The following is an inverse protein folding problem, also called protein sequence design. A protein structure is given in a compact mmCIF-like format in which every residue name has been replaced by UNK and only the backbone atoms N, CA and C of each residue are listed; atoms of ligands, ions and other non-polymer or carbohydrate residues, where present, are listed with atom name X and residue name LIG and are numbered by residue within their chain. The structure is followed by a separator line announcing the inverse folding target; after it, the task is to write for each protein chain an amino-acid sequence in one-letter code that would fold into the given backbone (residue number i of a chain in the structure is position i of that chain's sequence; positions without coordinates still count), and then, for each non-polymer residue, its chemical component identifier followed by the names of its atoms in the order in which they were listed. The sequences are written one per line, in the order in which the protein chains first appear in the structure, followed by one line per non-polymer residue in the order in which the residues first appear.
data_IF_900696455043
#
_entry.id   IF_900696455043
#
_cell.length_a   1.000
_cell.length_b   1.000
_cell.length_c   1.000
_cell.angle_alpha   90.00
_cell.angle_beta   90.00
_cell.angle_gamma   90.00
#
_symmetry.space_group_name_H-M   'P 1'
#
loop_
_entity.id
_entity.type
_entity.pdbx_description
1 polymer ?
#
# COMPACT_ATOMS: atom_id res chain seq x y z
N UNK A 1 12.85 -13.08 16.75
CA UNK A 1 11.36 -13.19 16.78
C UNK A 1 11.07 -14.24 16.62
N UNK A 2 9.89 -15.45 17.10
CA UNK A 2 9.44 -16.56 17.33
C UNK A 2 9.84 -17.07 15.82
N UNK A 3 9.30 -16.22 14.82
CA UNK A 3 9.32 -16.48 13.01
C UNK A 3 10.94 -16.63 12.78
N UNK A 4 11.78 -15.69 13.53
CA UNK A 4 13.42 -16.01 12.77
C UNK A 4 13.71 -17.68 13.44
N UNK A 5 13.41 -17.91 14.86
CA UNK A 5 13.77 -19.21 15.56
C UNK A 5 12.70 -20.22 14.64
N UNK A 6 12.14 -20.22 14.13
CA UNK A 6 10.76 -21.25 13.56
C UNK A 6 11.69 -21.53 12.02
N UNK A 7 12.10 -20.33 11.33
CA UNK A 7 13.43 -20.60 10.04
C UNK A 7 14.67 -21.25 10.25
N UNK A 8 15.46 -21.08 11.86
CA UNK A 8 16.28 -21.73 12.26
C UNK A 8 16.45 -22.69 12.40
N UNK A 9 15.22 -23.29 13.05
CA UNK A 9 14.19 -24.67 13.43
C UNK A 9 14.14 -25.34 12.15
N UNK A 10 14.26 -24.87 11.00
CA UNK A 10 14.13 -25.63 9.70
C UNK A 10 12.55 -25.64 10.01
N UNK A 11 11.71 -24.46 9.98
CA UNK A 11 10.60 -25.21 9.92
C UNK A 11 9.82 -24.03 8.76
N UNK A 12 9.37 -24.25 7.99
CA UNK A 12 8.75 -23.33 6.62
C UNK A 12 8.05 -22.20 6.98
N UNK A 13 7.68 -21.00 7.15
CA UNK A 13 6.49 -20.41 7.56
C UNK A 13 5.59 -20.64 6.48
N UNK A 14 4.04 -20.70 6.57
CA UNK A 14 3.35 -20.53 5.80
C UNK A 14 2.34 -19.27 5.23
N UNK A 15 1.56 -19.04 3.97
CA UNK A 15 0.80 -18.20 3.60
C UNK A 15 0.68 -17.56 5.17
N UNK A 16 -0.26 -17.93 6.10
CA UNK A 16 -1.18 -17.60 7.18
C UNK A 16 -0.27 -16.96 8.34
N UNK A 17 1.07 -17.60 8.40
CA UNK A 17 2.00 -16.73 9.32
C UNK A 17 2.74 -15.67 8.86
N UNK A 18 2.97 -15.62 7.23
CA UNK A 18 3.40 -14.62 6.29
C UNK A 18 2.33 -13.11 6.67
N UNK A 19 1.26 -13.49 6.25
CA UNK A 19 -0.18 -13.39 6.34
C UNK A 19 -0.26 -12.19 7.77
N UNK A 20 -0.32 -12.80 8.81
CA UNK A 20 -0.55 -11.95 10.02
C UNK A 20 0.59 -11.44 10.74
N UNK A 21 1.79 -11.52 10.15
CA UNK A 21 3.04 -10.39 9.92
C UNK A 21 3.12 -9.10 9.97
N UNK A 22 2.95 -9.56 8.12
CA UNK A 22 2.19 -8.54 7.21
C UNK A 22 1.54 -7.57 7.69
N UNK A 23 0.47 -7.90 8.36
CA UNK A 23 -0.80 -7.55 8.92
C UNK A 23 -0.44 -6.85 10.67
N UNK A 24 0.35 -7.53 11.40
CA UNK A 24 1.15 -6.56 12.68
C UNK A 24 1.48 -6.08 12.22
N UNK A 25 2.80 -5.49 11.42
CA UNK A 25 3.88 -4.46 11.37
C UNK A 25 3.09 -3.65 10.28
N UNK A 26 1.81 -3.89 9.27
CA UNK A 26 1.15 -2.87 8.82
C UNK A 26 0.08 -1.97 9.72
N UNK A 27 -0.63 -2.82 10.45
CA UNK A 27 -1.00 -2.00 11.43
C UNK A 27 -0.32 -1.03 13.02
N UNK A 28 0.53 -1.90 12.86
CA UNK A 28 1.75 -0.86 13.53
C UNK A 28 2.79 0.30 13.04
N UNK A 29 2.17 1.17 11.38
CA UNK A 29 2.84 1.81 11.03
C UNK A 29 4.38 1.25 10.25
N UNK A 30 4.51 0.01 10.33
CA UNK A 30 5.74 -0.46 10.37
C UNK A 30 5.94 -0.91 8.95
N UNK A 31 5.35 -0.34 8.19
CA UNK A 31 5.34 -0.36 6.45
C UNK A 31 6.74 -1.03 5.68
N UNK A 32 7.87 -0.53 6.23
CA UNK A 32 8.50 -1.02 5.33
C UNK A 32 9.25 -2.66 5.66
N UNK A 33 8.93 -2.80 7.29
CA UNK A 33 8.85 -4.44 7.65
C UNK A 33 7.82 -5.36 6.57
N UNK A 34 6.25 -4.20 6.94
CA UNK A 34 5.61 -5.29 5.90
C UNK A 34 5.91 -5.64 4.25
N UNK A 35 6.64 -4.71 3.86
CA UNK A 35 7.26 -5.18 2.49
C UNK A 35 8.42 -5.98 2.60
N UNK A 36 9.03 -5.54 3.50
CA UNK A 36 10.37 -7.00 3.18
C UNK A 36 10.00 -8.33 3.60
N UNK A 37 9.06 -8.76 4.68
CA UNK A 37 8.29 -9.71 4.87
C UNK A 37 7.31 -10.31 3.51
N UNK A 38 7.47 -9.24 2.86
CA UNK A 38 6.24 -9.61 1.44
C UNK A 38 7.18 -10.01 0.11
N UNK A 39 8.10 -9.31 0.44
CA UNK A 39 9.10 -10.04 -0.51
C UNK A 39 9.86 -11.20 -0.40
N UNK A 40 10.17 -11.61 1.09
CA UNK A 40 10.41 -12.88 1.70
C UNK A 40 10.36 -13.89 0.96
N UNK A 41 8.39 -13.61 1.73
CA UNK A 41 7.59 -14.35 1.01
C UNK A 41 7.35 -14.89 0.34
N UNK A 42 7.53 -13.97 -1.13
CA UNK A 42 7.93 -14.15 -2.87
C UNK A 42 9.12 -15.12 -2.97
N UNK A 43 9.95 -14.75 -2.14
CA UNK A 43 11.51 -15.48 -2.48
C UNK A 43 11.43 -16.84 -1.78
N UNK A 44 10.67 -16.98 -0.71
CA UNK A 44 10.46 -18.55 -0.49
C UNK A 44 9.68 -19.14 -1.26
N UNK A 45 9.15 -18.51 -2.31
CA UNK A 45 8.09 -19.26 -3.05
C UNK A 45 6.55 -19.50 -2.52
N UNK A 46 6.72 -18.97 -1.32
CA UNK A 46 5.75 -18.84 -1.14
C UNK A 46 4.34 -17.87 -1.81
N UNK A 47 3.03 -18.38 -2.04
CA UNK A 47 2.10 -17.61 -2.91
C UNK A 47 1.30 -16.83 -1.75
N UNK A 48 1.63 -15.48 -2.58
CA UNK A 48 0.78 -13.94 -1.58
C UNK A 48 -0.39 -14.19 -2.17
N UNK A 49 -1.63 -13.47 -0.99
CA UNK A 49 -3.18 -14.39 -1.36
C UNK A 49 -3.65 -12.87 -1.83
N UNK A 50 -5.12 -12.42 -1.46
CA UNK A 50 -5.77 -11.20 -1.81
C UNK A 50 -5.63 -10.52 -0.60
N UNK A 51 -5.35 -10.47 0.77
CA UNK A 51 -5.90 -10.37 2.07
C UNK A 51 -4.37 -9.81 2.27
N UNK A 52 -3.45 -10.03 2.08
CA UNK A 52 -1.75 -10.10 1.89
C UNK A 52 -1.65 -8.61 1.15
N UNK A 53 -2.49 -8.63 -0.32
CA UNK A 53 -1.80 -7.34 -0.57
C UNK A 53 -2.82 -6.39 -0.74
N UNK A 54 -4.35 -6.90 0.53
CA UNK A 54 -5.04 -5.48 0.55
C UNK A 54 -4.37 -5.27 1.93
N UNK A 55 -3.72 -5.67 2.64
CA UNK A 55 -3.10 -5.17 3.76
C UNK A 55 -2.03 -4.00 3.31
N UNK A 56 -1.02 -4.48 2.11
CA UNK A 56 -0.22 -3.95 1.99
C UNK A 56 -0.57 -2.60 0.82
N UNK A 57 -1.28 -2.48 0.21
CA UNK A 57 -2.57 -1.16 -0.18
C UNK A 57 -2.93 -0.30 0.77
N UNK A 58 -3.83 -0.42 1.96
CA UNK A 58 -3.82 -0.25 3.03
C UNK A 58 -2.78 0.81 3.68
N UNK A 59 -1.84 0.26 3.44
CA UNK A 59 -0.38 0.36 4.54
C UNK A 59 -0.16 1.61 3.58
N UNK A 60 0.01 1.32 1.53
CA UNK A 60 0.53 2.13 1.09
C UNK A 60 -0.73 4.02 0.42
N UNK A 61 -2.01 3.45 1.28
CA UNK A 61 -3.29 4.58 1.32
C UNK A 61 -3.14 5.66 2.29
N UNK A 62 -2.74 4.90 3.54
CA UNK A 62 -2.29 5.35 5.17
C UNK A 62 -1.16 6.32 4.70
N UNK A 63 -0.26 6.24 3.97
CA UNK A 63 1.18 6.86 3.86
C UNK A 63 1.12 7.83 2.95
N UNK A 64 -0.57 7.77 1.66
CA UNK A 64 -0.34 8.50 0.41
C UNK A 64 0.39 8.32 -0.41
N UNK A 65 1.11 7.21 -0.31
CA UNK A 65 2.23 6.32 -1.14
C UNK A 65 1.18 5.70 -2.82
N UNK A 66 0.79 6.85 -3.53
CA UNK A 66 -0.32 6.60 -4.82
C UNK A 66 0.30 5.58 -5.63
N UNK A 67 1.54 6.28 -6.10
CA UNK A 67 2.03 5.60 -7.46
C UNK A 67 2.33 4.33 -6.89
N UNK A 68 3.14 4.16 -5.82
CA UNK A 68 3.31 2.56 -5.35
C UNK A 68 2.15 1.55 -4.78
N UNK A 69 0.92 2.12 -4.75
CA UNK A 69 -0.62 1.62 -4.38
C UNK A 69 -0.69 0.79 -5.94
N UNK A 70 -0.74 1.81 -6.78
CA UNK A 70 -1.37 1.49 -8.06
C UNK A 70 -0.26 0.42 -8.94
N UNK A 71 0.99 0.64 -8.49
CA UNK A 71 2.02 -0.63 -9.20
C UNK A 71 1.42 -1.95 -8.25
N UNK A 72 1.43 -1.66 -6.92
CA UNK A 72 0.78 -2.98 -5.97
C UNK A 72 -0.42 -3.75 -6.70
N UNK A 73 -1.26 -2.87 -7.03
CA UNK A 73 -2.83 -3.28 -7.60
C UNK A 73 -2.47 -3.94 -8.82
N UNK A 74 -2.02 -3.15 -9.76
CA UNK A 74 -1.06 -4.19 -11.15
C UNK A 74 -0.67 -5.17 -10.93
N UNK A 75 0.10 -5.56 -10.05
CA UNK A 75 0.90 -6.39 -9.52
C UNK A 75 0.07 -7.80 -9.23
N UNK A 76 -1.11 -7.21 -8.17
CA UNK A 76 -1.97 -8.07 -7.76
C UNK A 76 -3.10 -8.67 -8.87
N UNK A 77 -3.63 -8.05 -9.82
CA UNK A 77 -3.72 -8.35 -11.30
C UNK A 77 -2.76 -9.64 -12.22
N UNK A 78 -2.11 -9.22 -12.28
CA UNK A 78 -0.70 -10.11 -12.91
C UNK A 78 -0.42 -11.13 -12.19
N UNK A 79 -0.63 -11.21 -10.70
CA UNK A 79 -0.83 -12.55 -10.21
C UNK A 79 -2.24 -13.82 -10.41
N UNK A 80 -2.93 -12.78 -11.76
CA UNK A 80 -4.21 -13.64 -11.54
C UNK A 80 -5.34 -13.69 -10.26
N UNK A 81 -5.06 -12.38 -9.40
CA UNK A 81 -6.09 -12.35 -7.88
C UNK A 81 -7.06 -11.66 -8.68
N UNK A 82 -7.99 -11.79 -8.26
CA UNK A 82 -9.35 -11.05 -8.36
C UNK A 82 -9.59 -9.50 -6.96
N UNK A 83 -9.45 -8.73 -7.65
CA UNK A 83 -10.14 -7.34 -6.35
C UNK A 83 -11.27 -7.93 -5.76
N UNK A 84 -10.89 -7.39 -4.02
CA UNK A 84 -12.37 -7.48 -3.33
C UNK A 84 -12.87 -6.26 -3.25
N UNK A 85 -14.09 -6.28 -2.87
CA UNK A 85 -14.45 -4.87 -1.86
C UNK A 85 -13.82 -3.92 -1.15
N UNK A 86 -12.54 -4.80 -0.60
CA UNK A 86 -11.86 -4.23 0.12
C UNK A 86 -11.04 -3.40 -0.64
N UNK A 87 -10.43 -3.85 -1.85
CA UNK A 87 -9.19 -3.34 -2.48
C UNK A 87 -10.06 -1.68 -3.29
N UNK A 88 -11.17 -2.32 -3.72
CA UNK A 88 -11.61 -0.86 -4.57
C UNK A 88 -11.98 -0.10 -3.28
N UNK A 89 -12.28 -0.19 -2.26
CA UNK A 89 -12.81 0.66 -1.17
C UNK A 89 -11.39 1.27 -0.95
N UNK A 90 -10.24 0.48 -0.41
CA UNK A 90 -8.71 1.20 -0.41
C UNK A 90 -8.39 2.51 -1.42
N UNK A 91 -8.68 1.63 -2.69
CA UNK A 91 -8.19 2.78 -3.75
C UNK A 91 -9.27 4.03 -4.41
N UNK A 92 -10.43 4.38 -3.63
CA UNK A 92 -11.21 5.01 -3.67
C UNK A 92 -10.87 6.07 -2.66
N UNK A 93 -10.53 5.52 -1.32
CA UNK A 93 -9.84 6.44 -0.42
C UNK A 93 -8.32 7.30 -0.98
N UNK A 94 -7.43 6.63 -1.62
CA UNK A 94 -6.43 6.95 -2.08
C UNK A 94 -6.54 7.96 -3.27
N UNK A 95 -7.68 8.39 -3.90
CA UNK A 95 -7.97 8.69 -5.08
C UNK A 95 -8.18 10.12 -4.68
N UNK A 96 -9.37 10.24 -3.57
CA UNK A 96 -9.85 10.80 -2.34
C UNK A 96 -8.94 12.11 -1.75
N UNK A 97 -7.91 11.34 -1.37
CA UNK A 97 -6.78 12.18 -0.64
C UNK A 97 -5.73 12.81 -1.99
N UNK A 98 -5.63 12.12 -3.31
CA UNK A 98 -4.93 12.47 -4.39
C UNK A 98 -5.67 14.03 -4.80
N UNK A 99 -7.01 13.80 -5.27
CA UNK A 99 -7.54 14.90 -5.33
C UNK A 99 -7.57 16.51 -4.65
N UNK A 100 -7.75 16.29 -3.13
CA UNK A 100 -7.64 17.24 -2.06
C UNK A 100 -5.86 17.65 -2.02
N UNK A 101 -4.75 16.89 -2.20
CA UNK A 101 -3.71 17.89 -2.47
C UNK A 101 -3.30 18.51 -3.99
N UNK A 102 -3.96 18.11 -4.78
CA UNK A 102 -4.25 18.44 -6.15
C UNK A 102 -4.89 19.63 -6.25
N UNK A 103 -5.85 20.16 -5.47
CA UNK A 103 -6.31 21.19 -5.38
C UNK A 103 -5.69 22.58 -4.55
N UNK A 104 -4.98 21.54 -3.28
CA UNK A 104 -4.03 22.71 -2.70
C UNK A 104 -2.94 23.34 -3.19
N UNK A 105 -2.42 22.30 -4.33
CA UNK A 105 -1.41 23.04 -5.11
C UNK A 105 -1.45 24.04 -6.31
N UNK A 106 -3.04 24.80 -6.62
CA UNK A 106 -3.26 25.64 -7.30
C UNK A 106 -2.88 26.65 -6.82
N UNK A 107 -1.83 27.63 -6.82
CA UNK A 107 -1.67 28.98 -6.95
C UNK A 107 -2.71 30.02 -7.79
N UNK A 108 -3.70 30.38 -6.72
CA UNK A 108 -4.52 31.48 -7.17
C UNK A 108 -3.89 32.52 -8.29
N UNK A 109 -3.80 32.62 -9.01
CA UNK A 109 -3.62 33.61 -10.58
C UNK A 109 -4.19 34.98 -9.87
N UNK A 110 -3.51 36.14 -8.59
CA UNK A 110 -3.68 36.79 -8.39
C UNK A 110 -3.25 37.81 -9.76
N UNK A 111 -4.17 37.93 -10.84
CA UNK A 111 -4.44 39.00 -11.92
C UNK A 111 -4.59 40.16 -11.31
N UNK A 112 -3.99 40.93 -11.14
CA UNK A 112 -3.45 42.16 -10.52
C UNK A 112 -4.38 42.89 -11.90
N UNK A 113 -5.34 43.65 -11.76
CA UNK A 113 -5.99 44.60 -12.13
C UNK A 113 -5.60 46.27 -12.17
N UNK A 114 -4.27 46.72 -12.72
CA UNK A 114 -3.64 48.18 -13.14
C UNK A 114 -4.81 48.97 -13.41
N UNK A 115 -4.99 49.77 -12.06
CA UNK A 115 -6.02 50.34 -12.55
C UNK A 115 -5.79 51.56 -13.74
N UNK A 116 -6.44 52.15 -14.83
CA UNK A 116 -6.20 52.96 -16.14
C UNK A 116 -6.77 54.44 -15.14
N UNK A 117 -5.97 55.21 -15.42
CA UNK A 117 -6.80 56.63 -14.74
C UNK A 117 -7.31 57.61 -15.93
N UNK A 118 -8.38 58.13 -15.91
CA UNK A 118 -9.16 58.88 -16.59
C UNK A 118 -8.98 58.96 -18.14
#
# INVERSE_FOLDING_TARGET
MLFKEMQERGYDPDVFTYSILIECFGKSNKVDMAFSLFDEMIAEGCIPNIVTYNILLDCLERRGKTAEAHKLYETLKQQGLTPDSITYSILERLESRSQRTARIRKPRRITGWVVSPV
#
